data_IF_411856726499
#
_entry.id   IF_411856726499
#
_cell.length_a   1.000
_cell.length_b   1.000
_cell.length_c   1.000
_cell.angle_alpha   90.00
_cell.angle_beta   90.00
_cell.angle_gamma   90.00
#
_symmetry.space_group_name_H-M   'P 1'
#
loop_
_entity.id
_entity.type
_entity.pdbx_description
1 polymer ?
#
# COMPACT_ATOMS: atom_id res chain seq x y z
N UNK A 1 -29.77 -37.95 -5.48
CA UNK A 1 -28.02 -37.47 -5.67
C UNK A 1 -27.85 -36.51 -6.85
N UNK A 2 -27.03 -35.05 -6.40
CA UNK A 2 -27.19 -33.57 -6.82
C UNK A 2 -25.67 -34.32 -7.34
N UNK A 3 -25.37 -34.25 -8.38
CA UNK A 3 -24.36 -33.79 -9.01
C UNK A 3 -23.40 -32.58 -8.40
N UNK A 4 -22.29 -32.74 -8.11
CA UNK A 4 -21.40 -31.57 -7.77
C UNK A 4 -21.02 -30.93 -8.94
N UNK A 5 -21.90 -29.51 -8.92
CA UNK A 5 -21.94 -28.54 -10.20
C UNK A 5 -20.73 -28.22 -9.92
N UNK A 6 -20.02 -28.00 -11.07
CA UNK A 6 -18.24 -26.99 -11.35
C UNK A 6 -18.83 -25.82 -11.88
N UNK A 7 -17.59 -24.49 -11.38
CA UNK A 7 -19.17 -23.03 -12.44
C UNK A 7 -17.46 -23.23 -13.33
N UNK A 8 -16.97 -23.87 -14.14
CA UNK A 8 -15.98 -23.95 -14.71
C UNK A 8 -15.69 -23.20 -15.93
N UNK A 9 -17.09 -22.34 -16.44
CA UNK A 9 -17.50 -21.91 -17.44
C UNK A 9 -17.44 -20.09 -17.00
N UNK A 10 -17.20 -20.29 -15.60
CA UNK A 10 -17.36 -18.99 -15.48
C UNK A 10 -15.85 -18.48 -15.46
N UNK A 11 -15.77 -17.08 -16.69
CA UNK A 11 -14.55 -16.33 -16.66
C UNK A 11 -14.45 -15.22 -15.86
N UNK A 12 -13.29 -15.27 -15.20
CA UNK A 12 -13.23 -14.17 -14.22
C UNK A 12 -12.45 -12.47 -14.76
N UNK A 13 -12.43 -13.00 -16.19
CA UNK A 13 -11.63 -11.84 -16.91
C UNK A 13 -12.87 -10.52 -17.29
N UNK A 14 -14.19 -11.31 -17.02
CA UNK A 14 -15.62 -10.79 -17.61
C UNK A 14 -16.32 -9.80 -16.49
N UNK A 15 -15.31 -10.16 -15.03
CA UNK A 15 -15.90 -9.51 -14.00
C UNK A 15 -15.06 -8.01 -13.85
N UNK A 16 -16.17 -7.18 -13.39
CA UNK A 16 -15.41 -5.71 -12.90
C UNK A 16 -16.06 -5.00 -11.69
N UNK A 17 -14.71 -5.15 -11.15
CA UNK A 17 -14.47 -4.72 -9.63
C UNK A 17 -15.83 -3.46 -9.84
N UNK A 18 -16.89 -3.24 -8.48
CA UNK A 18 -17.69 -2.55 -8.21
C UNK A 18 -17.04 -0.95 -7.80
N UNK A 19 -17.54 0.11 -8.00
CA UNK A 19 -16.79 1.16 -7.38
C UNK A 19 -16.89 1.28 -5.89
N UNK A 20 -15.03 1.56 -5.80
CA UNK A 20 -15.01 0.94 -4.14
C UNK A 20 -14.28 2.71 -3.94
N UNK A 21 -15.01 3.12 -2.61
CA UNK A 21 -14.23 4.15 -2.02
C UNK A 21 -14.09 3.84 -0.65
N UNK A 22 -12.75 4.13 -0.22
CA UNK A 22 -12.46 3.96 1.21
C UNK A 22 -11.63 4.58 1.70
N UNK A 23 -11.59 5.17 2.94
CA UNK A 23 -10.07 6.22 3.55
C UNK A 23 -10.18 5.63 5.12
N UNK A 24 -8.77 5.44 5.47
CA UNK A 24 -8.75 4.92 6.51
C UNK A 24 -7.62 6.34 7.36
N UNK A 25 -7.83 6.39 8.57
CA UNK A 25 -6.65 7.39 9.08
C UNK A 25 -6.67 6.31 10.60
N UNK A 26 -5.06 6.33 10.45
CA UNK A 26 -4.97 5.05 11.26
C UNK A 26 -3.99 5.72 12.50
N UNK A 27 -4.04 6.59 13.54
CA UNK A 27 -3.34 7.07 14.96
C UNK A 27 -2.37 5.47 15.46
N UNK A 28 -0.77 5.51 15.62
CA UNK A 28 -0.37 5.03 16.37
C UNK A 28 0.50 6.04 17.46
N UNK A 29 0.05 5.97 18.81
CA UNK A 29 0.93 6.66 19.84
C UNK A 29 1.57 5.67 20.42
N UNK A 30 3.15 5.68 20.02
CA UNK A 30 3.60 4.75 21.08
C UNK A 30 4.91 5.75 21.45
N UNK A 31 3.73 6.20 23.29
CA UNK A 31 4.58 6.58 23.79
C UNK A 31 5.28 5.11 24.79
N UNK A 32 6.49 5.06 24.76
CA UNK A 32 7.19 3.71 25.79
C UNK A 32 6.89 4.06 26.93
N UNK A 33 5.96 5.59 27.72
CA UNK A 33 5.88 6.06 28.60
C UNK A 33 6.91 5.54 29.78
N UNK A 34 8.32 5.44 29.12
CA UNK A 34 9.33 4.58 29.61
C UNK A 34 10.17 6.55 30.34
N UNK A 35 9.68 7.02 31.47
CA UNK A 35 10.18 7.59 32.15
C UNK A 35 11.27 6.95 33.05
N UNK A 36 12.30 6.72 32.83
CA UNK A 36 12.81 5.88 33.64
C UNK A 36 13.88 7.07 34.34
N UNK A 37 13.80 6.79 35.76
CA UNK A 37 14.45 7.91 36.67
C UNK A 37 15.91 6.18 37.52
N UNK A 38 16.94 6.72 36.72
CA UNK A 38 18.17 5.66 37.47
C UNK A 38 18.53 6.86 38.20
N UNK A 39 18.93 6.39 39.79
CA UNK A 39 20.19 6.36 40.66
C UNK A 39 21.40 5.82 40.49
N UNK A 40 22.32 6.98 40.00
CA UNK A 40 23.85 6.54 40.07
C UNK A 40 24.30 7.05 41.39
N UNK A 41 25.69 6.38 41.58
CA UNK A 41 26.43 7.00 42.55
C UNK A 41 26.69 8.73 42.71
N UNK A 42 26.35 9.30 42.19
CA UNK A 42 26.70 11.13 41.78
C UNK A 42 25.63 11.42 40.92
N UNK A 43 24.46 10.91 40.38
CA UNK A 43 23.45 12.02 40.13
C UNK A 43 22.04 11.17 39.74
N UNK A 44 21.04 11.60 39.31
CA UNK A 44 19.47 11.32 38.81
C UNK A 44 19.34 11.80 37.83
N UNK A 45 19.48 10.34 36.95
CA UNK A 45 18.75 9.95 35.11
C UNK A 45 17.53 10.40 35.19
N UNK A 46 16.79 11.10 34.56
CA UNK A 46 15.59 10.91 33.81
C UNK A 46 15.51 10.50 32.16
N UNK A 47 15.21 9.67 32.06
CA UNK A 47 14.86 9.86 30.24
C UNK A 47 12.94 10.05 29.82
N UNK A 48 12.61 10.49 28.61
CA UNK A 48 11.17 10.62 27.98
C UNK A 48 11.46 10.32 26.75
N UNK A 49 10.96 9.25 26.39
CA UNK A 49 10.81 8.66 25.11
C UNK A 49 9.55 8.72 24.42
N UNK A 50 9.16 9.27 22.87
CA UNK A 50 7.99 9.11 22.40
C UNK A 50 7.48 9.36 21.22
N UNK A 51 6.52 8.68 20.60
CA UNK A 51 6.50 8.80 19.16
C UNK A 51 4.95 8.75 18.78
N UNK A 52 4.64 9.34 17.87
CA UNK A 52 3.26 9.86 17.36
C UNK A 52 3.55 9.67 15.68
N UNK A 53 2.71 8.55 14.93
CA UNK A 53 2.53 7.75 13.77
C UNK A 53 1.12 8.24 13.63
N UNK A 54 0.80 8.81 12.60
CA UNK A 54 -0.72 9.29 12.02
C UNK A 54 -0.26 8.82 10.62
N UNK A 55 -1.03 7.42 9.76
CA UNK A 55 -0.94 7.31 8.58
C UNK A 55 -2.41 7.76 8.18
N UNK A 56 -2.28 8.30 6.85
CA UNK A 56 -3.62 7.95 5.84
C UNK A 56 -3.53 7.63 5.06
N UNK A 57 -4.65 6.49 4.65
CA UNK A 57 -4.56 5.53 3.42
C UNK A 57 -6.10 6.20 2.78
N UNK A 58 -5.57 6.10 1.48
CA UNK A 58 -7.30 6.16 0.43
C UNK A 58 -7.05 5.67 -0.83
N UNK A 59 -7.96 4.77 -0.96
CA UNK A 59 -8.15 3.79 -2.19
C UNK A 59 -9.59 4.34 -2.97
N UNK A 60 -9.35 4.45 -3.72
CA UNK A 60 -10.94 4.66 -4.71
C UNK A 60 -10.53 4.19 -6.22
N UNK A 61 -11.44 3.58 -6.53
CA UNK A 61 -11.65 2.66 -7.83
C UNK A 61 -13.09 2.99 -8.12
N UNK A 62 -13.01 3.49 -9.53
CA UNK A 62 -14.18 3.75 -10.08
C UNK A 62 -13.95 3.10 -11.46
N UNK A 63 -14.97 3.53 -12.69
CA UNK A 63 -14.72 3.66 -14.28
C UNK A 63 -13.63 4.61 -14.44
N UNK A 64 -14.36 5.47 -13.84
CA UNK A 64 -13.55 6.91 -14.24
C UNK A 64 -12.11 7.24 -13.78
N UNK A 65 -11.99 6.93 -12.57
CA UNK A 65 -10.57 6.80 -11.69
C UNK A 65 -10.20 5.73 -11.36
N UNK A 66 -8.88 5.33 -11.18
CA UNK A 66 -8.23 4.74 -10.15
C UNK A 66 -6.83 5.27 -9.06
N UNK A 67 -7.36 5.50 -7.98
CA UNK A 67 -6.35 6.02 -6.70
C UNK A 67 -6.24 5.24 -5.84
N UNK A 68 -4.77 5.51 -5.23
CA UNK A 68 -3.73 5.11 -4.10
C UNK A 68 -2.90 6.14 -3.50
N UNK A 69 -3.45 6.75 -2.42
CA UNK A 69 -3.08 7.56 -1.68
C UNK A 69 -2.56 7.21 -0.37
N UNK A 70 -1.14 7.71 0.34
CA UNK A 70 -0.93 8.01 1.39
C UNK A 70 -0.55 8.76 1.83
N UNK A 71 -0.61 9.25 3.28
CA UNK A 71 -0.12 10.41 3.67
C UNK A 71 0.26 9.59 5.15
N UNK A 72 1.88 10.10 5.62
CA UNK A 72 2.33 9.44 6.60
C UNK A 72 2.74 11.27 7.53
N UNK A 73 2.62 11.29 9.09
CA UNK A 73 2.98 11.72 9.78
C UNK A 73 3.97 11.32 10.87
N UNK A 74 5.32 11.30 11.15
CA UNK A 74 5.74 10.74 12.21
C UNK A 74 6.31 11.87 12.89
N UNK A 75 6.44 11.99 14.32
CA UNK A 75 7.17 12.44 14.92
C UNK A 75 7.79 11.91 16.27
N UNK A 76 8.72 12.32 16.44
CA UNK A 76 9.44 10.89 17.50
C UNK A 76 10.66 11.89 18.28
N UNK A 77 10.69 11.84 19.60
CA UNK A 77 12.04 12.26 19.80
C UNK A 77 12.10 11.51 21.68
N UNK A 78 13.61 11.73 21.42
CA UNK A 78 13.89 11.79 23.73
C UNK A 78 14.47 12.85 24.15
N UNK A 79 14.18 12.98 25.02
CA UNK A 79 15.63 13.81 26.60
C UNK A 79 16.23 12.60 27.25
N UNK A 80 17.44 12.71 27.83
CA UNK A 80 18.40 12.31 28.32
C UNK A 80 18.98 13.34 29.57
N UNK A 81 19.21 13.28 30.52
CA UNK A 81 20.04 14.26 31.33
C UNK A 81 21.65 13.75 31.50
N UNK A 82 21.79 12.45 31.74
CA UNK A 82 22.99 11.61 32.38
C UNK A 82 24.23 11.02 31.14
N UNK A 83 23.78 11.07 30.16
CA UNK A 83 25.00 11.08 29.23
C UNK A 83 26.84 11.79 30.02
N UNK A 84 27.43 10.50 29.84
CA UNK A 84 28.65 11.12 30.66
C UNK A 84 29.67 11.07 29.16
N UNK A 85 30.48 12.19 29.21
CA UNK A 85 31.73 12.58 27.76
C UNK A 85 33.02 11.68 28.28
N UNK A 86 33.80 12.03 27.52
CA UNK A 86 34.98 11.41 27.94
C UNK A 86 35.75 11.65 29.10
N UNK A 87 35.51 12.86 29.34
CA UNK A 87 35.85 13.60 30.54
C UNK A 87 35.47 12.81 32.13
N UNK A 88 34.10 12.51 31.85
CA UNK A 88 33.48 11.77 32.91
C UNK A 88 32.37 12.98 32.96
N UNK A 89 32.21 14.17 32.67
CA UNK A 89 31.18 15.29 32.96
C UNK A 89 30.04 14.75 32.26
N UNK A 90 28.77 14.79 32.96
CA UNK A 90 27.74 14.87 32.22
C UNK A 90 26.85 16.21 31.78
N UNK A 91 26.23 15.29 30.60
CA UNK A 91 25.23 16.19 29.76
C UNK A 91 24.20 15.92 29.40
N UNK A 92 23.41 17.08 29.03
CA UNK A 92 22.03 16.59 28.43
C UNK A 92 22.00 16.07 27.13
N UNK A 93 21.36 15.49 26.74
CA UNK A 93 21.67 14.89 25.30
C UNK A 93 19.40 15.11 25.24
N UNK A 94 19.37 15.54 23.89
CA UNK A 94 17.57 14.64 23.25
C UNK A 94 17.61 14.77 21.93
N UNK A 95 17.21 14.49 21.08
CA UNK A 95 16.41 14.09 19.78
C UNK A 95 15.39 14.47 19.63
N UNK A 96 15.02 15.14 18.21
CA UNK A 96 13.90 15.24 17.70
C UNK A 96 14.03 14.75 16.29
N UNK A 97 12.86 14.15 16.05
CA UNK A 97 12.54 13.37 14.61
C UNK A 97 11.27 13.92 14.19
N UNK A 98 11.27 14.10 12.86
CA UNK A 98 9.81 14.42 12.13
C UNK A 98 9.82 13.76 10.72
N UNK A 99 9.31 13.06 10.27
CA UNK A 99 9.16 12.83 8.69
C UNK A 99 7.71 13.14 8.45
N UNK A 100 7.09 13.62 7.22
CA UNK A 100 6.21 13.90 6.70
C UNK A 100 6.48 13.14 5.36
N UNK A 101 5.59 12.41 5.14
CA UNK A 101 5.38 11.73 3.83
C UNK A 101 3.83 11.89 2.87
N UNK A 102 3.98 11.70 1.84
CA UNK A 102 2.56 11.75 0.59
C UNK A 102 3.04 11.01 -0.76
N UNK A 103 2.41 10.07 -0.53
CA UNK A 103 2.26 9.30 -1.87
C UNK A 103 1.04 9.55 -2.47
N UNK A 104 1.17 9.35 -4.11
CA UNK A 104 -0.14 9.37 -5.04
C UNK A 104 0.03 8.41 -5.87
N UNK A 105 -0.46 7.75 -6.61
CA UNK A 105 -0.65 7.51 -7.66
C UNK A 105 -1.89 6.82 -8.22
N UNK A 106 -2.33 8.11 -9.27
CA UNK A 106 -3.59 8.14 -9.46
C UNK A 106 -3.44 7.91 -11.14
N UNK A 107 -4.98 7.32 -11.58
CA UNK A 107 -5.25 6.93 -12.64
C UNK A 107 -6.56 8.02 -13.36
N UNK A 108 -6.44 8.70 -14.00
CA UNK A 108 -7.49 9.47 -14.76
C UNK A 108 -8.30 9.40 -16.15
N UNK A 109 -9.03 8.21 -16.37
CA UNK A 109 -9.86 7.36 -17.09
C UNK A 109 -10.97 8.49 -18.19
N UNK A 110 -9.78 8.83 -19.01
CA UNK A 110 -10.78 10.18 -20.37
C UNK A 110 -11.68 9.11 -20.79
N UNK A 111 -12.08 7.65 -21.16
CA UNK A 111 -12.75 6.70 -21.30
C UNK A 111 -12.34 5.56 -20.82
N UNK A 112 -13.35 4.95 -20.15
CA UNK A 112 -13.45 3.15 -19.24
C UNK A 112 -12.20 2.79 -19.95
N UNK A 113 -11.99 2.15 -18.97
CA UNK A 113 -11.01 0.61 -19.49
C UNK A 113 -9.95 1.40 -20.48
N UNK A 114 -9.74 2.40 -21.21
CA UNK A 114 -8.77 2.70 -22.01
C UNK A 114 -7.47 3.70 -22.09
N UNK A 115 -7.92 4.85 -22.73
CA UNK A 115 -6.99 6.27 -22.38
C UNK A 115 -6.82 6.81 -20.77
N UNK A 116 -5.76 6.90 -19.62
CA UNK A 116 -6.24 7.36 -18.83
C UNK A 116 -4.68 8.62 -18.65
N UNK A 117 -4.66 9.19 -17.96
CA UNK A 117 -3.32 10.35 -17.68
C UNK A 117 -2.62 9.41 -16.36
N UNK A 118 -1.69 9.06 -16.30
CA UNK A 118 -0.64 9.05 -14.74
C UNK A 118 -0.96 10.20 -14.30
N UNK A 119 -1.16 10.71 -12.60
CA UNK A 119 -1.11 11.63 -12.15
C UNK A 119 -0.76 11.61 -10.64
N UNK A 120 0.66 11.76 -9.71
CA UNK A 120 0.93 10.83 -8.94
C UNK A 120 2.10 11.57 -8.59
N UNK A 121 3.09 10.60 -7.93
CA UNK A 121 4.21 11.11 -7.35
C UNK A 121 4.57 11.17 -5.71
N UNK A 122 5.72 11.38 -5.00
CA UNK A 122 5.71 11.27 -3.96
C UNK A 122 6.68 12.87 -3.44
N UNK A 123 6.09 13.43 -2.73
CA UNK A 123 7.03 14.29 -1.34
C UNK A 123 7.23 13.26 -0.45
N UNK A 124 8.19 14.20 0.07
CA UNK A 124 8.91 13.59 1.70
C UNK A 124 9.14 14.76 2.26
N UNK A 125 9.85 14.54 3.67
CA UNK A 125 9.95 16.15 4.92
C UNK A 125 10.85 15.18 5.63
N UNK A 126 11.94 15.26 5.82
CA UNK A 126 12.63 15.19 7.13
C UNK A 126 13.34 15.69 7.55
N UNK A 127 13.13 15.93 8.90
CA UNK A 127 13.72 16.61 9.67
C UNK A 127 14.70 16.03 10.87
N UNK A 128 15.77 16.18 11.31
CA UNK A 128 16.00 15.26 12.37
C UNK A 128 17.28 16.31 12.81
N UNK A 129 17.03 16.63 14.56
CA UNK A 129 17.94 17.09 15.39
C UNK A 129 17.94 16.90 16.70
N UNK A 130 19.86 16.79 16.95
CA UNK A 130 20.23 15.96 18.01
C UNK A 130 20.98 17.02 19.05
N UNK A 131 20.56 16.97 19.79
CA UNK A 131 21.04 18.40 20.85
C UNK A 131 21.73 17.90 22.15
N UNK A 132 23.39 17.73 21.52
CA UNK A 132 24.44 17.44 22.56
C UNK A 132 25.06 18.09 23.29
N UNK A 133 26.48 18.28 23.05
CA UNK A 133 26.88 19.76 23.43
C UNK A 133 26.78 20.45 22.38
N UNK A 134 27.02 20.12 20.99
CA UNK A 134 26.53 21.01 19.96
C UNK A 134 24.96 20.92 19.50
N UNK A 135 24.34 21.48 18.40
CA UNK A 135 22.69 20.89 17.98
C UNK A 135 23.23 21.07 16.68
N UNK A 136 23.14 19.49 16.54
CA UNK A 136 23.09 18.83 15.05
C UNK A 136 22.01 18.95 14.43
N UNK A 137 22.05 18.91 12.75
CA UNK A 137 20.74 19.32 12.88
C UNK A 137 20.33 18.92 11.28
N UNK A 138 19.27 18.15 10.71
CA UNK A 138 19.70 17.67 9.25
C UNK A 138 18.09 17.22 8.90
N UNK A 139 18.01 17.99 7.90
CA UNK A 139 16.92 18.68 6.91
C UNK A 139 17.18 17.94 5.56
N UNK A 140 16.04 16.99 5.02
CA UNK A 140 15.62 15.96 3.47
C UNK A 140 14.31 16.68 3.37
N UNK A 141 14.53 16.99 1.94
CA UNK A 141 13.40 17.66 1.18
C UNK A 141 13.37 16.53 0.03
N UNK A 142 12.24 15.98 -0.68
CA UNK A 142 12.51 15.06 -1.70
C UNK A 142 10.79 15.23 -2.41
N UNK A 143 11.10 16.22 -3.54
CA UNK A 143 9.79 16.37 -4.80
C UNK A 143 9.83 15.34 -5.93
N UNK A 144 8.81 14.88 -5.75
CA UNK A 144 8.58 13.72 -6.92
C UNK A 144 7.45 13.85 -7.92
N UNK A 145 7.08 14.96 -8.29
CA UNK A 145 5.92 14.81 -9.06
C UNK A 145 5.58 13.92 -10.48
N UNK A 146 4.46 13.37 -10.60
CA UNK A 146 4.29 12.57 -11.79
C UNK A 146 3.44 12.74 -12.44
N UNK A 147 3.93 12.97 -14.11
CA UNK A 147 3.09 12.90 -14.92
C UNK A 147 3.03 11.68 -15.83
N UNK A 148 1.71 11.20 -16.50
CA UNK A 148 1.84 10.91 -17.98
C UNK A 148 0.56 10.23 -18.66
N UNK A 149 0.86 9.67 -19.69
CA UNK A 149 -0.15 8.91 -20.60
C UNK A 149 -0.29 6.92 -20.67
N UNK A 150 -1.54 6.57 -20.14
CA UNK A 150 -1.25 5.24 -20.50
C UNK A 150 -2.75 4.85 -21.16
N UNK A 151 -2.34 3.48 -21.97
CA UNK A 151 -3.63 2.76 -22.17
C UNK A 151 -3.76 1.45 -21.80
N UNK A 152 -5.12 1.48 -21.68
CA UNK A 152 -5.60 -0.24 -21.04
C UNK A 152 -5.80 -0.23 -19.43
N UNK A 153 -6.41 -0.91 -19.16
CA UNK A 153 -6.80 -1.44 -17.13
C UNK A 153 -6.52 -2.48 -16.74
N UNK A 154 -5.88 -2.55 -15.76
CA UNK A 154 -6.16 -4.12 -14.59
C UNK A 154 -7.41 -3.72 -13.73
N UNK A 155 -8.05 -5.01 -13.94
CA UNK A 155 -9.36 -5.34 -12.92
C UNK A 155 -9.01 -6.08 -11.54
N UNK A 156 -8.98 -5.74 -10.45
CA UNK A 156 -9.00 -7.00 -8.74
C UNK A 156 -9.93 -8.10 -9.44
N UNK A 157 -9.61 -8.76 -9.67
CA UNK A 157 -10.90 -10.06 -9.92
C UNK A 157 -10.95 -11.02 -8.58
N UNK A 158 -9.86 -10.88 -7.75
CA UNK A 158 -9.89 -11.84 -6.58
C UNK A 158 -11.14 -12.22 -5.81
N UNK A 159 -11.66 -10.95 -5.47
CA UNK A 159 -13.15 -11.17 -5.15
C UNK A 159 -14.28 -12.50 -5.80
N UNK A 160 -14.11 -12.28 -6.82
CA UNK A 160 -14.83 -13.09 -8.34
C UNK A 160 -14.19 -14.33 -8.05
N UNK A 161 -13.01 -14.44 -8.27
CA UNK A 161 -12.31 -15.97 -7.63
C UNK A 161 -13.19 -16.26 -6.30
N UNK A 162 -12.57 -15.91 -5.78
CA UNK A 162 -13.35 -16.17 -4.17
C UNK A 162 -15.07 -17.03 -3.96
N UNK A 163 -15.79 -15.82 -4.52
CA UNK A 163 -16.80 -16.10 -4.85
C UNK A 163 -17.28 -17.91 -5.55
N UNK A 164 -16.58 -17.39 -6.62
CA UNK A 164 -16.78 -19.03 -7.09
C UNK A 164 -15.88 -20.04 -6.42
N UNK A 165 -15.13 -20.14 -5.49
CA UNK A 165 -14.47 -21.02 -4.92
C UNK A 165 -15.45 -21.16 -3.17
N UNK A 166 -16.46 -20.20 -3.02
CA UNK A 166 -17.41 -20.72 -1.98
C UNK A 166 -18.58 -21.32 -2.56
N UNK A 167 -18.58 -21.16 -4.22
CA UNK A 167 -20.16 -22.08 -4.89
C UNK A 167 -19.56 -23.33 -5.17
N UNK A 168 -18.50 -23.34 -5.75
CA UNK A 168 -17.81 -24.98 -5.77
C UNK A 168 -17.85 -25.43 -4.86
N UNK A 169 -17.36 -24.95 -3.23
CA UNK A 169 -17.33 -25.78 -1.97
C UNK A 169 -18.69 -26.01 -1.35
N UNK A 170 -19.44 -24.94 -1.79
CA UNK A 170 -21.01 -25.57 -1.29
C UNK A 170 -21.47 -26.38 -2.57
N UNK A 171 -21.34 -26.34 -3.59
CA UNK A 171 -21.94 -27.66 -4.63
C UNK A 171 -21.17 -28.55 -4.05
N UNK A 172 -20.22 -28.94 -3.88
CA UNK A 172 -19.28 -30.16 -3.32
C UNK A 172 -20.29 -30.92 -2.60
N UNK A 173 -20.71 -29.80 -1.33
CA UNK A 173 -21.37 -30.71 0.13
C UNK A 173 -22.96 -30.41 -0.35
N UNK A 174 -23.22 -30.24 -1.64
CA UNK A 174 -24.50 -30.96 -2.01
C UNK A 174 -25.30 -29.69 -0.80
N UNK A 175 -24.71 -28.62 -0.58
CA UNK A 175 -25.39 -27.29 0.24
C UNK A 175 -26.12 -26.43 -1.13
N UNK A 176 -25.69 -26.39 -2.06
CA UNK A 176 -26.37 -25.57 -3.11
C UNK A 176 -27.83 -25.87 -3.66
N UNK A 177 -28.86 -25.03 -3.91
CA UNK A 177 -30.34 -25.30 -4.19
C UNK A 177 -30.33 -25.29 -5.97
N UNK A 178 -29.42 -25.09 -6.45
CA UNK A 178 -29.61 -24.40 -7.99
C UNK A 178 -27.80 -23.97 -8.45
N UNK A 179 -27.86 -24.56 -9.81
CA UNK A 179 -26.36 -23.61 -10.31
C UNK A 179 -26.84 -22.33 -10.62
N UNK A 180 -26.02 -21.43 -10.03
CA UNK A 180 -25.97 -20.44 -10.21
C UNK A 180 -26.16 -19.65 -11.55
N UNK A 181 -25.99 -18.86 -12.61
CA UNK A 181 -25.89 -18.35 -13.66
C UNK A 181 -24.57 -17.26 -13.64
N UNK A 182 -23.66 -16.90 -14.86
CA UNK A 182 -23.15 -16.17 -14.67
C UNK A 182 -23.35 -14.76 -13.94
N UNK A 183 -24.48 -14.16 -13.90
CA UNK A 183 -24.94 -13.27 -14.23
C UNK A 183 -24.97 -13.54 -11.89
N UNK A 184 -25.59 -14.23 -11.51
CA UNK A 184 -25.89 -14.32 -10.42
C UNK A 184 -24.54 -14.59 -9.87
N UNK A 185 -23.64 -15.56 -10.22
CA UNK A 185 -21.97 -15.44 -9.87
C UNK A 185 -21.36 -13.75 -9.22
N UNK A 186 -22.04 -13.33 -10.69
CA UNK A 186 -21.09 -11.89 -10.57
C UNK A 186 -21.87 -11.07 -9.88
N UNK A 187 -23.20 -11.02 -9.61
CA UNK A 187 -24.02 -9.91 -8.24
C UNK A 187 -23.06 -10.57 -6.96
N UNK A 188 -22.83 -12.01 -6.45
CA UNK A 188 -22.32 -12.63 -5.88
C UNK A 188 -20.97 -11.80 -5.36
N UNK A 189 -20.12 -11.77 -6.33
CA UNK A 189 -18.82 -11.65 -6.13
C UNK A 189 -18.75 -10.21 -6.00
N UNK A 190 -19.82 -9.46 -6.53
CA UNK A 190 -20.12 -7.63 -6.46
C UNK A 190 -20.31 -7.74 -4.66
N UNK A 191 -21.05 -8.38 -4.11
CA UNK A 191 -21.54 -8.38 -3.34
C UNK A 191 -20.40 -8.16 -2.03
N UNK A 192 -19.33 -9.75 -2.35
CA UNK A 192 -18.16 -9.84 -1.74
C UNK A 192 -17.02 -8.58 -1.98
N UNK A 193 -17.02 -7.85 -3.07
CA UNK A 193 -16.15 -6.96 -3.23
C UNK A 193 -16.74 -5.54 -2.42
N UNK A 194 -18.40 -5.62 -2.05
CA UNK A 194 -18.41 -4.28 -1.41
C UNK A 194 -18.30 -4.66 -0.09
N UNK A 195 -18.38 -5.48 0.41
CA UNK A 195 -18.94 -5.78 2.33
C UNK A 195 -17.43 -5.90 2.42
N UNK A 196 -16.35 -6.80 2.04
CA UNK A 196 -14.75 -6.24 1.99
C UNK A 196 -13.99 -5.11 2.47
N UNK A 197 -14.81 -4.06 1.40
CA UNK A 197 -14.33 -2.88 1.27
C UNK A 197 -15.11 -1.79 2.50
N UNK A 198 -15.93 -2.20 3.32
CA UNK A 198 -16.56 -1.61 4.25
C UNK A 198 -15.28 -0.82 5.73
N UNK A 199 -15.67 0.15 5.72
CA UNK A 199 -14.29 0.71 6.87
C UNK A 199 -14.92 -0.04 8.14
N UNK A 200 -14.37 -0.80 9.26
CA UNK A 200 -14.40 -0.94 10.59
C UNK A 200 -13.12 -0.54 11.23
N UNK A 201 -13.50 -0.24 12.77
CA UNK A 201 -12.44 -0.05 13.86
C UNK A 201 -12.01 -1.26 14.76
N UNK A 202 -13.49 -1.85 14.41
CA UNK A 202 -13.09 -3.20 15.12
C UNK A 202 -12.63 -4.41 14.17
N UNK A 203 -12.00 -5.38 14.34
CA UNK A 203 -12.06 -6.64 13.26
C UNK A 203 -13.07 -7.27 13.42
N UNK A 204 -13.75 -7.92 14.59
CA UNK A 204 -14.30 -9.02 14.50
C UNK A 204 -15.44 -8.77 14.30
N UNK A 205 -16.27 -7.11 15.12
CA UNK A 205 -17.46 -6.89 14.62
C UNK A 205 -17.45 -6.73 12.93
N UNK A 206 -16.50 -6.29 12.51
CA UNK A 206 -16.06 -6.59 10.79
C UNK A 206 -16.46 -8.00 10.23
N UNK A 207 -15.82 -9.11 10.56
CA UNK A 207 -15.63 -10.44 10.24
C UNK A 207 -17.65 -10.66 10.49
N UNK A 208 -18.29 -10.02 11.40
CA UNK A 208 -19.38 -10.96 11.68
C UNK A 208 -20.22 -10.17 10.68
N UNK A 209 -20.44 -8.70 10.61
CA UNK A 209 -20.71 -8.02 9.49
C UNK A 209 -20.48 -8.67 7.96
N UNK A 210 -19.82 -9.21 7.71
CA UNK A 210 -19.17 -9.82 6.78
C UNK A 210 -19.82 -10.70 6.28
N UNK A 211 -19.84 -11.58 7.21
CA UNK A 211 -20.47 -13.37 7.09
C UNK A 211 -22.14 -13.15 7.20
N UNK A 212 -22.97 -12.57 7.98
CA UNK A 212 -24.00 -11.89 8.18
C UNK A 212 -24.28 -11.72 6.75
N UNK A 213 -23.73 -10.76 6.48
CA UNK A 213 -24.32 -10.28 4.98
C UNK A 213 -24.78 -11.25 3.49
N UNK A 214 -23.45 -11.78 3.76
CA UNK A 214 -22.73 -13.29 2.67
C UNK A 214 -24.56 -14.14 3.34
N UNK A 215 -24.54 -14.38 4.35
CA UNK A 215 -25.52 -15.72 4.80
C UNK A 215 -26.75 -15.01 4.46
N UNK A 216 -27.13 -14.03 4.77
CA UNK A 216 -28.52 -13.38 4.30
C UNK A 216 -28.41 -13.29 3.05
N UNK A 217 -27.50 -12.90 1.92
CA UNK A 217 -27.43 -12.78 0.53
C UNK A 217 -27.73 -14.20 -0.23
N UNK A 218 -26.85 -15.05 0.37
CA UNK A 218 -27.44 -16.50 0.13
C UNK A 218 -28.79 -17.69 0.09
N UNK A 219 -29.07 -17.03 1.60
CA UNK A 219 -30.56 -17.30 1.99
C UNK A 219 -31.62 -16.39 1.05
N UNK A 220 -31.51 -15.22 1.25
CA UNK A 220 -32.81 -14.84 0.45
C UNK A 220 -32.67 -14.52 -0.81
N UNK A 221 -31.95 -15.02 -1.64
CA UNK A 221 -32.28 -14.88 -3.00
C UNK A 221 -32.23 -16.57 -3.09
N UNK A 222 -32.73 -17.45 -2.58
CA UNK A 222 -32.94 -19.10 -1.80
C UNK A 222 -31.51 -19.93 -2.94
N UNK A 223 -30.29 -19.44 -2.87
CA UNK A 223 -28.66 -20.41 -3.02
C UNK A 223 -28.37 -21.73 -2.55
N UNK A 224 -29.03 -21.49 -1.31
CA UNK A 224 -28.36 -22.27 -0.38
C UNK A 224 -29.71 -23.19 0.81
N UNK A 225 -29.08 -24.34 0.84
CA UNK A 225 -29.77 -25.37 2.24
C UNK A 225 -29.08 -24.63 3.24
N UNK A 226 -29.28 -24.16 4.44
CA UNK A 226 -29.12 -23.70 6.04
C UNK A 226 -28.92 -25.20 6.44
N UNK A 227 -28.20 -25.81 6.28
CA UNK A 227 -27.73 -27.32 6.80
C UNK A 227 -26.40 -27.94 7.65
N UNK A 228 -26.69 -27.63 8.94
CA UNK A 228 -25.85 -27.74 9.78
C UNK A 228 -24.57 -27.02 9.95
N UNK A 229 -23.23 -27.55 10.89
CA UNK A 229 -22.21 -26.86 11.04
C UNK A 229 -21.05 -26.91 9.68
N UNK A 230 -21.48 -27.70 8.85
CA UNK A 230 -20.48 -28.21 7.24
C UNK A 230 -21.01 -26.22 6.67
N UNK A 231 -22.24 -25.84 6.81
CA UNK A 231 -22.28 -24.52 5.53
C UNK A 231 -21.37 -23.85 6.86
N UNK A 232 -21.17 -23.23 7.79
CA UNK A 232 -20.37 -22.05 8.39
C UNK A 232 -19.30 -22.64 8.46
N UNK A 233 -18.71 -24.03 8.53
CA UNK A 233 -17.63 -23.91 8.72
C UNK A 233 -16.61 -23.79 7.25
N UNK A 234 -17.52 -24.00 5.88
CA UNK A 234 -16.90 -23.91 5.00
C UNK A 234 -16.99 -22.51 4.09
N UNK A 235 -17.66 -21.89 4.92
CA UNK A 235 -18.66 -20.26 4.93
C UNK A 235 -17.11 -19.18 5.10
N UNK A 236 -16.56 -19.70 6.50
CA UNK A 236 -15.79 -19.06 7.72
C UNK A 236 -14.34 -19.29 6.37
N UNK A 237 -14.19 -20.78 6.44
CA UNK A 237 -12.77 -21.06 6.02
C UNK A 237 -12.50 -19.97 4.58
N UNK A 238 -13.26 -20.52 3.57
CA UNK A 238 -13.46 -20.09 2.70
C UNK A 238 -12.91 -18.81 2.19
N UNK A 239 -13.92 -17.33 3.32
CA UNK A 239 -13.65 -16.42 3.72
C UNK A 239 -12.05 -16.26 4.11
N UNK A 240 -12.19 -16.62 5.15
CA UNK A 240 -10.52 -16.00 5.72
C UNK A 240 -9.90 -16.50 4.70
N UNK A 241 -9.68 -17.48 4.02
CA UNK A 241 -8.52 -18.16 3.62
C UNK A 241 -8.38 -18.47 1.95
N UNK A 242 -9.49 -18.51 1.55
CA UNK A 242 -10.31 -18.38 0.24
C UNK A 242 -9.48 -17.34 -0.90
N UNK A 243 -9.03 -16.26 -0.29
CA UNK A 243 -8.75 -14.87 -0.93
C UNK A 243 -6.99 -14.26 -0.25
N UNK A 244 -6.33 -15.38 -0.24
CA UNK A 244 -5.01 -14.91 0.15
C UNK A 244 -3.78 -14.61 -1.26
N UNK A 245 -4.32 -14.94 -2.35
CA UNK A 245 -3.40 -14.16 -3.28
C UNK A 245 -4.09 -13.11 -4.28
N UNK A 246 -3.65 -11.87 -4.46
CA UNK A 246 -4.42 -11.23 -5.54
C UNK A 246 -4.34 -11.30 -7.18
N UNK A 247 -5.40 -11.56 -7.25
CA UNK A 247 -5.96 -12.18 -8.72
C UNK A 247 -6.05 -10.85 -9.65
N UNK A 248 -5.43 -10.07 -11.04
CA UNK A 248 -5.41 -9.60 -11.81
C UNK A 248 -6.04 -9.70 -13.00
N UNK A 249 -6.96 -9.34 -14.12
CA UNK A 249 -7.16 -9.42 -15.18
C UNK A 249 -6.82 -8.24 -16.06
N UNK A 250 -6.18 -8.09 -16.94
CA UNK A 250 -6.37 -7.03 -18.23
C UNK A 250 -4.74 -6.47 -18.30
N UNK A 251 -4.52 -5.45 -19.55
CA UNK A 251 -3.68 -5.03 -20.11
C UNK A 251 -3.42 -3.52 -19.84
N UNK A 252 -2.27 -2.82 -19.17
CA UNK A 252 -1.97 -1.72 -18.90
C UNK A 252 -0.91 -1.44 -19.67
N UNK A 253 -0.24 -0.40 -20.62
CA UNK A 253 0.73 0.37 -20.62
C UNK A 253 0.74 2.20 -20.56
N UNK A 254 1.64 2.48 -20.07
CA UNK A 254 1.86 3.90 -19.67
C UNK A 254 3.32 4.10 -19.66
N UNK A 255 3.62 5.57 -20.39
CA UNK A 255 4.81 6.51 -20.32
C UNK A 255 4.63 7.78 -19.63
N UNK A 256 5.25 7.62 -18.51
CA UNK A 256 5.64 8.93 -17.15
C UNK A 256 6.72 9.36 -17.44
N UNK A 257 7.09 10.58 -17.24
CA UNK A 257 7.47 11.20 -16.63
C UNK A 257 7.34 12.27 -14.79
N UNK A 258 8.73 12.05 -13.95
CA UNK A 258 8.57 12.23 -12.82
C UNK A 258 9.97 13.13 -12.81
N UNK A 259 9.84 14.52 -12.89
CA UNK A 259 11.06 15.29 -12.28
C UNK A 259 10.87 15.19 -10.60
N UNK A 260 12.64 15.22 -10.45
CA UNK A 260 12.69 15.45 -9.17
C UNK A 260 13.16 16.17 -8.13
N UNK A 261 13.21 16.87 -7.27
CA UNK A 261 14.24 17.26 -6.85
C UNK A 261 14.51 17.05 -5.12
N UNK A 262 15.95 16.24 -5.12
CA UNK A 262 16.10 16.40 -3.52
C UNK A 262 17.21 17.50 -2.87
N UNK A 263 16.39 17.85 -1.90
CA UNK A 263 17.72 18.51 -1.05
C UNK A 263 17.64 18.04 0.87
N UNK A 264 18.83 18.09 1.00
CA UNK A 264 19.41 17.73 2.13
C UNK A 264 20.71 18.63 2.59
N UNK A 265 20.31 18.57 4.76
CA UNK A 265 21.80 19.50 4.96
C UNK A 265 22.11 19.13 5.80
N UNK A 266 23.15 19.07 6.28
CA UNK A 266 23.52 17.99 7.55
C UNK A 266 24.90 18.86 8.29
N UNK A 267 24.16 19.80 9.71
CA UNK A 267 24.97 20.83 10.01
C UNK A 267 26.09 20.08 10.63
N UNK A 268 26.45 19.50 10.73
CA UNK A 268 27.84 18.52 11.19
C UNK A 268 29.32 18.88 10.33
N UNK A 269 28.73 18.90 8.96
CA UNK A 269 29.55 18.86 7.93
C UNK A 269 29.40 20.27 6.98
N UNK A 270 28.40 21.00 7.87
CA UNK A 270 27.99 22.09 6.79
C UNK A 270 27.73 21.83 5.64
N UNK A 271 27.29 20.73 5.47
CA UNK A 271 26.56 20.67 3.82
C UNK A 271 25.26 20.75 3.10
N UNK A 272 25.15 21.32 2.47
CA UNK A 272 24.28 21.31 1.54
C UNK A 272 24.38 20.59 0.05
N UNK A 273 23.46 19.64 -0.18
CA UNK A 273 23.00 19.14 -1.09
C UNK A 273 22.01 19.74 -1.84
N UNK A 274 21.73 19.61 -3.22
CA UNK A 274 20.86 20.11 -4.13
C UNK A 274 20.83 18.79 -5.25
N UNK A 275 19.87 18.50 -5.53
CA UNK A 275 19.95 16.98 -6.53
C UNK A 275 18.50 17.41 -7.44
N UNK A 276 18.97 17.89 -8.57
CA UNK A 276 17.63 18.11 -9.18
C UNK A 276 17.50 17.05 -10.36
N UNK A 277 16.57 16.54 -10.99
CA UNK A 277 16.87 14.99 -11.56
C UNK A 277 15.37 14.78 -12.53
N UNK A 278 15.51 14.01 -13.65
CA UNK A 278 14.26 13.15 -13.91
C UNK A 278 14.35 11.91 -14.32
N UNK A 279 13.82 11.05 -14.07
CA UNK A 279 13.26 9.99 -14.12
C UNK A 279 11.64 9.58 -15.37
N UNK A 280 12.27 9.11 -16.76
CA UNK A 280 11.56 9.00 -17.39
C UNK A 280 11.10 7.29 -17.44
N UNK A 281 9.80 6.68 -17.41
CA UNK A 281 9.48 5.42 -17.22
C UNK A 281 8.64 4.93 -18.19
N UNK A 282 8.57 3.88 -18.97
CA UNK A 282 7.54 3.03 -19.81
C UNK A 282 7.46 2.06 -19.33
N UNK A 283 6.32 1.71 -18.85
CA UNK A 283 5.71 0.41 -18.19
C UNK A 283 4.56 -0.23 -19.24
N UNK A 284 4.23 -1.44 -19.23
CA UNK A 284 3.76 -2.59 -19.47
C UNK A 284 3.29 -3.51 -18.30
N UNK A 285 2.35 -3.88 -18.16
CA UNK A 285 1.72 -4.86 -17.53
C UNK A 285 0.46 -5.70 -18.21
N UNK A 286 0.44 -6.62 -17.80
CA UNK A 286 -0.27 -7.79 -18.31
C UNK A 286 -1.04 -9.16 -17.55
N UNK A 287 -1.86 -9.53 -17.19
CA UNK A 287 -2.71 -9.85 -16.66
C UNK A 287 -3.79 -11.14 -17.07
N UNK A 288 -3.71 -12.20 -16.54
CA UNK A 288 -5.30 -13.37 -16.94
C UNK A 288 -5.16 -14.38 -16.55
N UNK A 289 -6.56 -14.23 -15.37
CA UNK A 289 -6.43 -15.70 -15.22
C UNK A 289 -7.07 -16.32 -16.28
N UNK A 290 -6.41 -17.87 -16.27
CA UNK A 290 -6.45 -18.97 -17.39
C UNK A 290 -8.01 -19.85 -16.48
N UNK A 291 -7.83 -19.89 -15.22
CA UNK A 291 -8.87 -20.22 -14.39
C UNK A 291 -8.60 -20.15 -12.96
N UNK A 292 -9.42 -20.88 -12.14
CA UNK A 292 -9.18 -20.47 -10.56
C UNK A 292 -8.06 -21.05 -10.13
N UNK A 293 -7.16 -21.80 -10.75
CA UNK A 293 -6.18 -21.73 -10.17
C UNK A 293 -4.66 -21.01 -10.60
N UNK A 294 -4.51 -20.71 -11.88
CA UNK A 294 -3.51 -20.60 -13.11
C UNK A 294 -4.02 -19.23 -13.01
N UNK A 295 -2.72 -18.55 -13.35
CA UNK A 295 -2.72 -17.17 -13.55
C UNK A 295 -1.47 -16.57 -14.76
N UNK A 296 -1.59 -16.13 -15.60
CA UNK A 296 0.03 -15.60 -16.42
C UNK A 296 -0.14 -14.34 -16.06
N UNK A 297 1.03 -13.84 -15.59
CA UNK A 297 1.54 -12.12 -15.74
C UNK A 297 2.69 -12.15 -16.72
N UNK A 298 2.62 -10.71 -17.00
CA UNK A 298 3.50 -10.22 -17.89
C UNK A 298 4.30 -8.95 -17.23
N UNK A 299 5.22 -8.49 -16.90
CA UNK A 299 5.67 -6.83 -17.19
C UNK A 299 6.92 -6.75 -17.67
N UNK A 300 6.90 -5.60 -18.31
CA UNK A 300 7.88 -4.92 -18.89
C UNK A 300 8.11 -3.28 -18.26
N UNK A 301 9.61 -3.02 -17.78
CA UNK A 301 9.87 -1.71 -16.87
C UNK A 301 11.01 -1.04 -17.78
N UNK A 302 10.94 -0.04 -18.29
CA UNK A 302 12.29 0.47 -18.73
C UNK A 302 12.37 1.90 -18.03
N UNK A 303 12.96 2.19 -17.40
CA UNK A 303 13.83 3.59 -16.68
C UNK A 303 14.57 4.35 -17.33
N UNK A 304 14.91 5.35 -17.34
CA UNK A 304 15.30 5.99 -17.66
C UNK A 304 15.93 7.49 -16.73
N UNK A 305 17.25 7.70 -15.87
CA UNK A 305 17.00 8.56 -14.99
C UNK A 305 18.50 9.28 -14.94
N UNK A 306 17.78 10.85 -15.06
CA UNK A 306 19.59 12.05 -15.22
C UNK A 306 19.25 12.09 -13.69
N UNK A 307 20.48 12.55 -12.76
CA UNK A 307 20.36 13.28 -11.97
C UNK A 307 21.72 14.50 -12.21
N UNK A 308 21.52 15.70 -11.36
CA UNK A 308 22.53 16.44 -11.38
C UNK A 308 22.63 16.80 -10.03
N UNK A 309 23.83 16.98 -9.06
CA UNK A 309 24.39 16.86 -7.90
C UNK A 309 25.29 17.88 -7.55
N UNK A 310 24.76 18.73 -6.93
CA UNK A 310 25.92 19.89 -6.43
C UNK A 310 25.96 20.00 -4.90
N UNK A 311 27.15 20.11 -4.50
CA UNK A 311 27.84 19.69 -3.56
C UNK A 311 28.36 21.18 -2.74
N UNK A 312 27.82 21.45 -1.52
CA UNK A 312 28.71 22.47 -1.09
C UNK A 312 28.76 22.19 0.31
N UNK A 313 30.15 22.44 0.88
CA UNK A 313 30.74 22.00 2.27
C UNK A 313 31.78 22.41 2.77
N UNK A 314 32.18 22.93 3.98
CA UNK A 314 33.54 24.15 4.19
C UNK A 314 34.33 22.95 4.26
N UNK A 315 34.86 22.06 4.02
CA UNK A 315 35.99 21.33 3.96
C UNK A 315 36.16 21.23 2.51
N UNK A 316 35.45 21.61 1.92
CA UNK A 316 35.99 22.03 0.14
C UNK A 316 35.43 23.55 0.09
N UNK A 317 37.11 24.05 -0.24
CA UNK A 317 37.19 24.72 -1.09
C UNK A 317 36.51 25.21 -2.09
N UNK A 318 35.33 24.22 -3.20
CA UNK A 318 34.83 24.32 -4.40
C UNK A 318 33.51 23.60 -3.75
N UNK A 319 32.66 24.41 -4.62
CA UNK A 319 31.39 23.22 -5.13
C UNK A 319 31.65 22.22 -5.71
N UNK A 320 31.47 21.25 -5.61
CA UNK A 320 31.93 20.14 -6.44
C UNK A 320 30.28 19.44 -7.53
N UNK A 321 30.41 19.84 -8.66
CA UNK A 321 29.28 19.14 -9.26
C UNK A 321 29.25 17.43 -9.42
N UNK A 322 28.70 16.49 -9.74
CA UNK A 322 28.68 15.92 -10.19
C UNK A 322 27.38 14.99 -11.22
N UNK A 323 27.43 14.40 -12.00
CA UNK A 323 26.55 14.04 -13.02
C UNK A 323 25.94 12.66 -13.37
N UNK A 324 24.98 12.18 -13.30
CA UNK A 324 25.01 10.22 -13.31
C UNK A 324 23.84 10.21 -14.02
N UNK A 325 23.70 8.94 -14.96
CA UNK A 325 23.14 8.85 -15.69
C UNK A 325 22.80 7.34 -15.58
N UNK A 326 21.42 6.81 -15.41
CA UNK A 326 21.23 5.84 -15.33
C UNK A 326 20.36 4.95 -15.93
N UNK A 327 20.01 3.69 -16.64
CA UNK A 327 19.75 2.63 -17.20
C UNK A 327 19.25 1.74 -16.84
N UNK A 328 17.82 1.32 -16.36
CA UNK A 328 17.25 0.12 -15.66
C UNK A 328 15.82 -0.25 -16.91
N UNK A 329 16.45 -1.75 -17.14
CA UNK A 329 15.43 -2.74 -17.88
C UNK A 329 15.11 -3.62 -16.92
N UNK A 330 14.10 -3.66 -16.57
CA UNK A 330 13.35 -5.39 -15.59
C UNK A 330 12.21 -5.68 -16.84
N UNK A 331 12.60 -6.84 -16.93
CA UNK A 331 11.60 -7.84 -17.88
C UNK A 331 10.88 -9.16 -16.76
N UNK A 332 9.59 -9.31 -16.41
CA UNK A 332 9.24 -10.16 -15.48
C UNK A 332 8.47 -11.06 -16.58
N UNK A 333 8.38 -12.56 -16.73
CA UNK A 333 7.07 -13.54 -16.88
C UNK A 333 7.29 -14.63 -16.09
N UNK A 334 5.94 -14.63 -15.48
CA UNK A 334 5.99 -15.38 -14.48
C UNK A 334 3.75 -16.44 -14.74
N UNK A 335 4.26 -17.53 -14.43
CA UNK A 335 3.25 -18.00 -14.03
C UNK A 335 2.67 -18.38 -12.45
N UNK A 336 1.41 -18.10 -12.28
CA UNK A 336 1.13 -17.91 -10.80
C UNK A 336 0.16 -19.41 -10.47
N UNK A 337 0.00 -20.24 -9.74
CA UNK A 337 -0.88 -21.05 -8.86
C UNK A 337 -1.59 -20.20 -8.11
#
# INVERSE_FOLDING_TARGET
>A
MCQAQEYADYKLSDYKLPDIKRSSLDFKLNSDGSFATHETSDNTVYDIKGAIDATFNRYCTTRKFIGDQSARIYFAGFKNNSTRDENGENYKQSNLSTEISYMNDSRFYIRPNTWFWFVGGDVSFTYYQNKVKETEKDLGILIRPKLGLGWGRIERVQDARQAVYLLDKFSDYGLMKKHLSNEEVNRFAQLISTVKNKRFLDSRLHLIDEITTVDSFLVANDYIRKEGAKYFTTLYDYWLYGDLHQRKSGFEVGLEGMPEYNYYTCSNFNQKNHEPGITVSLSAEYEKPINLRWQHSASLNFMFLYTHNTFEADYADKTVYEQSLEHLQETFFRLRL
#
